data_IF_285378780610
#
_entry.id   IF_285378780610
#
_cell.length_a   1.000
_cell.length_b   1.000
_cell.length_c   1.000
_cell.angle_alpha   90.00
_cell.angle_beta   90.00
_cell.angle_gamma   90.00
#
_symmetry.space_group_name_H-M   'P 1'
#
loop_
_entity.id
_entity.type
_entity.pdbx_description
1 polymer ?
#
# COMPACT_ATOMS: atom_id res chain seq x y z
N UNK A 1 34.74 -6.86 5.45
CA UNK A 1 33.11 -7.18 4.82
C UNK A 1 32.66 -7.88 5.67
N UNK A 2 31.36 -7.02 6.58
CA UNK A 2 30.23 -7.18 7.16
C UNK A 2 29.25 -8.37 6.62
N UNK A 3 29.01 -9.27 6.69
CA UNK A 3 28.14 -10.20 6.27
C UNK A 3 26.53 -9.74 7.17
N UNK A 4 25.53 -9.79 6.70
CA UNK A 4 24.25 -9.67 7.31
C UNK A 4 24.37 -11.16 8.16
N UNK A 5 23.72 -10.57 9.75
CA UNK A 5 24.13 -11.66 10.17
C UNK A 5 22.65 -12.55 10.50
N UNK A 6 22.41 -13.84 10.37
CA UNK A 6 21.25 -14.66 10.16
C UNK A 6 20.21 -14.41 10.72
N UNK A 7 20.49 -13.51 11.99
CA UNK A 7 19.07 -13.34 13.05
C UNK A 7 18.20 -11.99 12.28
N UNK A 8 19.06 -11.54 11.23
CA UNK A 8 17.84 -10.50 10.14
C UNK A 8 17.66 -10.66 9.01
N UNK A 9 18.05 -12.09 8.57
CA UNK A 9 17.48 -12.79 7.74
C UNK A 9 16.43 -13.36 7.51
N UNK A 10 15.18 -12.93 7.09
CA UNK A 10 13.81 -13.06 7.30
C UNK A 10 13.35 -14.85 6.68
N UNK A 11 12.68 -15.41 7.51
CA UNK A 11 11.83 -16.81 7.25
C UNK A 11 11.34 -16.71 5.35
N UNK A 12 11.46 -18.12 4.90
CA UNK A 12 11.44 -17.98 3.27
C UNK A 12 10.12 -17.12 2.64
N UNK A 13 8.98 -17.31 3.76
CA UNK A 13 7.76 -16.66 3.36
C UNK A 13 7.56 -15.49 3.48
N UNK A 14 8.05 -14.85 4.27
CA UNK A 14 8.27 -13.09 4.73
C UNK A 14 9.03 -12.49 3.44
N UNK A 15 10.28 -13.62 2.86
CA UNK A 15 10.55 -12.70 1.76
C UNK A 15 9.87 -12.48 0.49
N UNK A 16 10.29 -11.67 -0.12
CA UNK A 16 9.12 -10.93 -1.57
C UNK A 16 9.32 -11.97 -2.19
N UNK A 17 8.59 -12.21 -3.18
CA UNK A 17 8.44 -13.21 -4.11
C UNK A 17 8.67 -12.80 -5.89
N UNK A 18 10.43 -12.48 -5.77
CA UNK A 18 10.98 -11.98 -6.86
C UNK A 18 10.84 -12.41 -8.39
N UNK A 19 9.89 -13.21 -8.38
CA UNK A 19 9.16 -14.14 -9.55
C UNK A 19 8.35 -13.09 -10.19
N UNK A 20 8.12 -11.95 -10.48
CA UNK A 20 7.20 -11.10 -10.18
C UNK A 20 8.49 -10.04 -11.72
N UNK A 21 9.61 -10.63 -12.20
CA UNK A 21 10.23 -9.80 -13.29
C UNK A 21 9.34 -10.18 -14.70
N UNK A 22 9.10 -9.31 -15.55
CA UNK A 22 9.13 -9.66 -16.69
C UNK A 22 7.53 -10.06 -17.79
N UNK A 23 6.59 -9.25 -16.84
CA UNK A 23 5.46 -8.73 -17.95
C UNK A 23 5.09 -7.36 -17.58
N UNK A 24 5.76 -6.46 -18.19
CA UNK A 24 5.39 -5.22 -18.52
C UNK A 24 3.89 -4.41 -18.64
N UNK A 25 3.03 -5.48 -18.31
CA UNK A 25 1.39 -5.40 -18.05
C UNK A 25 0.64 -6.05 -17.38
N UNK A 26 0.98 -5.28 -15.91
CA UNK A 26 0.19 -5.49 -14.77
C UNK A 26 1.00 -4.14 -13.58
N UNK A 27 0.18 -3.57 -14.25
CA UNK A 27 -0.04 -2.22 -13.32
C UNK A 27 -1.65 -2.77 -13.54
N UNK A 28 -2.42 -3.58 -12.09
CA UNK A 28 -3.52 -3.46 -12.03
C UNK A 28 -3.18 -2.29 -11.14
N UNK A 29 -4.02 -0.94 -11.89
CA UNK A 29 -3.85 0.24 -10.68
C UNK A 29 -4.90 0.16 -9.56
N UNK A 30 -4.95 -1.23 -8.70
CA UNK A 30 -5.17 -0.66 -7.45
C UNK A 30 -4.27 -0.35 -5.91
N UNK A 31 -4.49 1.08 -5.99
CA UNK A 31 -3.38 1.79 -5.25
C UNK A 31 -3.94 2.42 -3.92
N UNK A 32 -3.44 2.65 -3.29
CA UNK A 32 -3.95 2.55 -1.69
C UNK A 32 -4.41 3.88 -1.83
N UNK A 33 -5.37 4.38 -1.63
CA UNK A 33 -6.09 5.86 -1.71
C UNK A 33 -5.09 6.62 -0.71
N UNK A 34 -5.28 8.53 -1.29
CA UNK A 34 -4.75 9.11 -0.50
C UNK A 34 -5.74 9.96 -0.51
N UNK A 35 -6.45 11.02 0.23
CA UNK A 35 -7.82 11.50 0.62
C UNK A 35 -6.87 12.81 1.17
N UNK A 36 -7.54 13.99 0.60
CA UNK A 36 -6.61 15.12 1.08
C UNK A 36 -7.29 16.17 1.52
N UNK A 37 -7.34 16.26 3.37
CA UNK A 37 -7.91 16.83 4.11
C UNK A 37 -7.82 18.15 4.41
N UNK A 38 -6.72 18.64 3.43
CA UNK A 38 -6.25 20.20 3.35
C UNK A 38 -7.61 21.15 2.66
N UNK A 39 -8.08 19.91 1.77
CA UNK A 39 -9.47 20.89 0.69
C UNK A 39 -10.77 21.77 1.91
N UNK A 40 -11.30 22.76 1.27
CA UNK A 40 -12.13 23.17 1.56
C UNK A 40 -13.52 22.11 0.78
N UNK A 41 -13.41 21.13 0.89
CA UNK A 41 -14.50 20.30 0.81
C UNK A 41 -15.61 19.86 1.83
N UNK A 42 -16.50 19.38 1.75
CA UNK A 42 -17.72 19.23 2.55
C UNK A 42 -17.02 17.98 3.42
N UNK A 43 -17.60 18.36 4.64
CA UNK A 43 -17.17 17.04 5.36
C UNK A 43 -17.78 15.98 5.16
N UNK A 44 -18.94 16.01 4.06
CA UNK A 44 -19.93 14.61 4.23
C UNK A 44 -18.90 14.08 2.84
N UNK A 45 -18.56 14.37 2.09
CA UNK A 45 -17.64 14.08 1.10
C UNK A 45 -16.37 13.43 1.37
N UNK A 46 -15.84 14.07 2.41
CA UNK A 46 -14.58 13.69 2.94
C UNK A 46 -14.82 12.20 3.91
N UNK A 47 -16.13 12.51 4.92
CA UNK A 47 -16.24 11.06 5.32
C UNK A 47 -16.52 9.92 4.13
N UNK A 48 -17.32 10.28 3.18
CA UNK A 48 -17.60 9.05 2.77
C UNK A 48 -15.99 8.25 1.84
N UNK A 49 -15.36 9.23 1.63
CA UNK A 49 -14.36 9.06 1.33
C UNK A 49 -12.91 8.16 1.95
N UNK A 50 -13.18 8.65 3.11
CA UNK A 50 -12.68 7.65 4.01
C UNK A 50 -13.21 6.29 4.48
N UNK A 51 -14.55 6.39 4.45
CA UNK A 51 -15.39 5.06 4.85
C UNK A 51 -14.89 4.09 3.78
N UNK A 52 -15.31 4.28 2.28
CA UNK A 52 -14.75 3.33 1.33
C UNK A 52 -13.33 3.24 1.25
N UNK A 53 -12.46 3.80 1.61
CA UNK A 53 -11.31 3.45 1.71
C UNK A 53 -10.91 2.90 2.44
N UNK A 54 -11.23 2.74 3.78
CA UNK A 54 -11.66 1.76 5.03
C UNK A 54 -12.12 0.16 4.74
N UNK A 55 -13.54 0.44 3.87
CA UNK A 55 -14.14 -0.73 3.18
C UNK A 55 -13.09 -1.13 2.50
N UNK A 56 -12.55 -0.78 1.71
CA UNK A 56 -11.56 -1.90 0.59
C UNK A 56 -10.22 -1.90 0.48
N UNK A 57 -9.37 -0.91 1.15
CA UNK A 57 -8.54 -1.40 1.65
C UNK A 57 -7.75 -1.61 3.37
N UNK A 58 -8.83 -0.80 4.07
CA UNK A 58 -9.05 -0.87 5.75
C UNK A 58 -7.57 0.25 5.74
N UNK A 59 -7.21 0.84 5.18
CA UNK A 59 -6.26 2.36 5.35
C UNK A 59 -6.32 3.78 4.06
N UNK A 60 -5.51 4.16 4.39
CA UNK A 60 -5.04 5.44 3.06
C UNK A 60 -4.09 6.19 3.66
N UNK A 61 -3.66 7.14 2.88
CA UNK A 61 -2.40 7.94 3.34
C UNK A 61 -3.82 9.57 3.07
N UNK A 62 -2.89 10.57 3.67
CA UNK A 62 -3.72 11.89 4.42
C UNK A 62 -2.39 12.82 3.46
#
# INVERSE_FOLDING_TARGET
>A
MGGLDEAFIQAPEHRSNTKLTNSGDFILSDEIPTIDLSSCRDKTTIATEIAEACERWGFFFR
#
